data_IF_520147823572
#
_entry.id   IF_520147823572
#
_cell.length_a   1.000
_cell.length_b   1.000
_cell.length_c   1.000
_cell.angle_alpha   90.00
_cell.angle_beta   90.00
_cell.angle_gamma   90.00
#
_symmetry.space_group_name_H-M   'P 1'
#
loop_
_entity.id
_entity.type
_entity.pdbx_description
1 polymer ?
#
# COMPACT_ATOMS: atom_id res chain seq x y z
N UNK A 1 -4.82 -3.72 -5.28
CA UNK A 1 -5.73 -4.49 -6.34
C UNK A 1 -5.19 -5.76 -6.12
N UNK A 2 -6.20 -6.86 -6.01
CA UNK A 2 -5.69 -7.88 -6.34
C UNK A 2 -7.11 -8.57 -7.12
N UNK A 3 -6.85 -10.11 -7.72
CA UNK A 3 -8.46 -10.86 -8.06
C UNK A 3 -8.09 -11.56 -6.52
N UNK A 4 -9.86 -11.33 -5.72
CA UNK A 4 -9.70 -12.53 -4.30
C UNK A 4 -10.03 -13.87 -4.79
N UNK A 5 -9.81 -13.99 -5.40
CA UNK A 5 -9.48 -15.91 -5.27
C UNK A 5 -7.82 -15.82 -5.19
N UNK A 6 -7.78 -16.57 -3.66
CA UNK A 6 -6.50 -16.59 -3.12
C UNK A 6 -4.89 -17.33 -3.91
N UNK A 7 -5.42 -18.14 -4.79
CA UNK A 7 -4.58 -18.78 -5.31
C UNK A 7 -4.31 -17.62 -6.51
N UNK A 8 -4.84 -16.94 -7.41
CA UNK A 8 -4.83 -16.08 -8.41
C UNK A 8 -3.72 -14.78 -7.68
N UNK A 9 -4.18 -14.47 -6.41
CA UNK A 9 -3.12 -13.34 -5.47
C UNK A 9 -1.80 -14.07 -5.79
N UNK A 10 -1.55 -15.43 -5.22
CA UNK A 10 0.07 -15.71 -5.12
C UNK A 10 0.86 -16.11 -6.22
N UNK A 11 -0.35 -16.16 -7.55
CA UNK A 11 -0.03 -16.36 -8.95
C UNK A 11 0.45 -15.15 -9.67
N UNK A 12 0.50 -13.59 -8.72
CA UNK A 12 0.60 -12.76 -9.51
C UNK A 12 -0.53 -11.95 -9.80
N UNK A 13 -1.83 -11.91 -10.17
CA UNK A 13 -2.32 -11.37 -10.31
C UNK A 13 -3.15 -10.33 -9.34
N UNK A 14 -2.17 -9.60 -8.96
CA UNK A 14 -1.75 -8.06 -7.93
C UNK A 14 -1.00 -7.49 -8.27
N UNK A 15 -1.64 -6.22 -7.99
CA UNK A 15 -1.30 -4.81 -8.11
C UNK A 15 -0.89 -4.05 -6.78
N UNK A 16 -0.24 -2.56 -7.15
CA UNK A 16 -0.23 -2.10 -6.19
C UNK A 16 -0.30 -0.43 -6.13
N UNK A 17 -1.05 0.81 -5.86
CA UNK A 17 -1.15 2.09 -6.47
C UNK A 17 -0.51 2.76 -5.42
N UNK A 18 0.67 3.60 -6.30
CA UNK A 18 1.05 4.86 -5.03
C UNK A 18 0.72 6.19 -5.15
N UNK A 19 -0.42 6.30 -3.71
CA UNK A 19 -0.85 7.61 -4.27
C UNK A 19 0.07 8.46 -3.53
N UNK A 20 0.58 9.60 -4.07
CA UNK A 20 1.34 10.55 -4.00
C UNK A 20 0.86 11.50 -2.46
N UNK A 21 1.22 12.35 -2.29
CA UNK A 21 1.00 13.25 -1.34
C UNK A 21 0.25 14.22 -2.21
N UNK A 22 -0.67 15.21 -1.62
CA UNK A 22 -1.17 16.82 -2.28
C UNK A 22 -0.54 17.73 -1.61
N UNK A 23 -0.68 18.88 -1.99
CA UNK A 23 -0.34 20.29 -1.72
C UNK A 23 -1.05 20.20 0.02
N UNK A 24 -2.37 19.92 0.49
CA UNK A 24 -2.84 20.52 1.56
C UNK A 24 -2.23 19.23 2.71
N UNK A 25 -2.25 19.79 4.03
CA UNK A 25 -1.46 19.08 5.20
C UNK A 25 -2.79 17.68 5.17
N UNK A 26 -3.69 17.70 4.92
CA UNK A 26 -4.42 16.54 4.90
C UNK A 26 -4.12 15.73 4.27
N UNK A 27 -3.84 16.27 2.74
CA UNK A 27 -3.68 15.29 1.80
C UNK A 27 -2.00 14.57 2.08
N UNK A 28 -1.70 14.62 3.05
CA UNK A 28 0.07 14.13 3.24
C UNK A 28 -0.41 12.45 4.39
N UNK A 29 0.60 11.73 3.72
CA UNK A 29 0.45 10.32 4.75
C UNK A 29 1.36 10.69 5.90
N UNK A 30 0.80 9.44 6.47
CA UNK A 30 1.34 9.53 7.75
C UNK A 30 2.92 9.03 8.57
N UNK A 31 4.11 9.53 8.68
CA UNK A 31 4.99 9.40 9.06
C UNK A 31 5.32 7.67 9.25
N UNK A 32 6.36 7.02 8.75
CA UNK A 32 6.22 5.63 9.33
C UNK A 32 6.02 5.41 10.83
N UNK A 33 5.68 4.83 12.02
CA UNK A 33 5.58 4.53 12.89
C UNK A 33 7.01 3.68 13.76
N UNK A 34 7.34 3.97 14.78
CA UNK A 34 8.92 3.82 15.17
C UNK A 34 8.95 2.11 15.32
N UNK A 35 7.46 1.47 15.84
CA UNK A 35 7.93 0.16 16.26
C UNK A 35 7.73 -0.67 15.10
N UNK A 36 7.49 -0.23 13.76
CA UNK A 36 7.50 -1.14 12.31
C UNK A 36 8.23 -2.43 12.31
N UNK A 37 7.61 -3.59 12.56
CA UNK A 37 8.59 -4.87 12.10
C UNK A 37 9.79 -4.52 10.96
N UNK A 38 10.84 -5.40 11.38
CA UNK A 38 11.95 -5.52 10.21
C UNK A 38 11.78 -6.00 9.07
N UNK A 39 11.93 -6.11 7.81
CA UNK A 39 11.69 -6.72 6.72
C UNK A 39 12.29 -7.89 6.80
#
# INVERSE_FOLDING_TARGET
MHCHFDRHMVWGMDTVFIVKDGESLEAKMLPPPPDMPPC
#
